data_IF_905320798227
#
_entry.id   IF_905320798227
#
_cell.length_a   1.000
_cell.length_b   1.000
_cell.length_c   1.000
_cell.angle_alpha   90.00
_cell.angle_beta   90.00
_cell.angle_gamma   90.00
#
_symmetry.space_group_name_H-M   'P 1'
#
loop_
_entity.id
_entity.type
_entity.pdbx_description
1 polymer ?
#
# COMPACT_ATOMS: atom_id res chain seq x y z
N UNK A 1 2.28 -5.81 11.20
CA UNK A 1 0.52 -5.79 11.38
C UNK A 1 0.30 -7.20 12.36
N UNK A 2 -0.87 -6.71 12.44
CA UNK A 2 -1.76 -8.01 13.49
C UNK A 2 -3.30 -7.94 12.78
N UNK A 3 -2.70 -8.99 11.97
CA UNK A 3 -4.42 -9.59 11.57
C UNK A 3 -4.88 -10.88 12.11
N UNK A 4 -6.62 -10.62 12.10
CA UNK A 4 -7.15 -11.52 12.91
C UNK A 4 -8.51 -11.49 12.18
N UNK A 5 -9.25 -13.26 12.14
CA UNK A 5 -10.98 -13.27 11.99
C UNK A 5 -11.39 -13.24 13.74
N UNK A 6 -12.64 -12.62 13.43
CA UNK A 6 -13.53 -12.70 14.40
C UNK A 6 -13.39 -14.04 15.15
N UNK A 7 -13.15 -14.43 16.32
CA UNK A 7 -13.20 -15.62 17.54
C UNK A 7 -11.91 -16.57 16.66
N UNK A 8 -10.90 -16.03 15.90
CA UNK A 8 -10.28 -17.20 15.32
C UNK A 8 -9.25 -16.66 15.15
N UNK A 9 -8.18 -17.45 14.10
CA UNK A 9 -6.88 -17.52 14.34
C UNK A 9 -6.11 -15.65 14.43
N UNK A 10 -5.48 -15.87 14.76
CA UNK A 10 -4.57 -14.29 15.02
C UNK A 10 -2.76 -14.78 13.88
N UNK A 11 -2.23 -13.85 13.24
CA UNK A 11 -0.88 -14.01 13.11
C UNK A 11 -0.70 -12.52 12.56
N UNK A 12 1.06 -12.41 13.11
CA UNK A 12 1.54 -10.94 12.43
C UNK A 12 2.03 -11.42 11.15
N UNK A 13 1.82 -10.19 10.55
CA UNK A 13 2.13 -10.48 8.99
C UNK A 13 2.73 -8.42 8.10
N UNK A 14 3.35 -8.82 7.57
CA UNK A 14 4.28 -7.67 6.84
C UNK A 14 2.90 -6.49 5.97
N UNK A 15 2.76 -5.31 5.92
CA UNK A 15 2.27 -4.72 5.22
C UNK A 15 2.21 -3.90 4.83
N UNK A 16 1.72 -3.51 3.21
CA UNK A 16 1.84 -2.36 2.91
C UNK A 16 0.56 -1.81 2.80
N UNK A 17 0.84 -0.34 2.88
CA UNK A 17 -0.08 0.80 2.62
C UNK A 17 0.07 1.57 1.19
N UNK A 18 -1.00 1.96 0.47
CA UNK A 18 -0.47 2.07 -1.29
C UNK A 18 -2.08 2.75 -1.64
N UNK A 19 -1.65 3.38 -3.20
CA UNK A 19 -3.06 3.73 -3.83
C UNK A 19 -3.38 2.75 -5.02
N UNK A 20 -4.65 2.86 -5.65
CA UNK A 20 -4.81 2.05 -6.44
C UNK A 20 -3.71 2.45 -7.67
N UNK A 21 -3.05 3.11 -7.78
CA UNK A 21 -2.04 3.23 -8.97
C UNK A 21 -0.74 2.14 -8.97
N UNK A 22 -0.29 1.88 -7.42
CA UNK A 22 0.54 0.45 -7.46
C UNK A 22 -0.10 -0.69 -7.87
N UNK A 23 -1.39 -0.71 -8.45
CA UNK A 23 -2.18 -2.33 -8.90
C UNK A 23 -1.68 -1.92 -10.65
N UNK A 24 -1.67 -0.95 -10.94
CA UNK A 24 -1.24 -0.46 -12.32
C UNK A 24 0.41 -0.65 -12.38
N UNK A 25 1.18 -0.57 -11.58
CA UNK A 25 2.73 -0.54 -11.86
C UNK A 25 3.16 -1.64 -12.02
N UNK A 26 2.65 -2.40 -10.81
CA UNK A 26 2.54 -3.74 -10.35
C UNK A 26 2.00 -4.61 -10.90
N UNK A 27 2.34 -5.51 -11.42
CA UNK A 27 1.48 -7.08 -12.04
C UNK A 27 1.37 -7.90 -10.74
N UNK A 28 -0.05 -8.32 -10.36
CA UNK A 28 -0.36 -9.18 -9.44
C UNK A 28 -1.14 -10.25 -10.21
N UNK A 29 -0.91 -11.41 -9.72
CA UNK A 29 -1.60 -12.66 -10.18
C UNK A 29 -2.65 -12.61 -9.03
N UNK A 30 -3.67 -12.19 -9.46
CA UNK A 30 -4.72 -12.22 -8.56
C UNK A 30 -5.55 -13.69 -8.77
N UNK A 31 -5.92 -14.74 -7.58
CA UNK A 31 -6.34 -15.68 -7.75
C UNK A 31 -7.80 -15.44 -6.87
N UNK A 32 -8.13 -15.03 -6.35
CA UNK A 32 -9.49 -14.31 -6.32
C UNK A 32 -10.14 -13.18 -6.28
N UNK A 33 -11.20 -12.11 -6.36
CA UNK A 33 -11.38 -10.99 -6.84
C UNK A 33 -10.57 -9.86 -7.23
N UNK A 34 -10.31 -8.89 -6.52
CA UNK A 34 -9.74 -7.66 -7.69
C UNK A 34 -9.02 -7.09 -6.75
N UNK A 35 -7.88 -5.94 -6.86
CA UNK A 35 -7.66 -4.63 -6.05
C UNK A 35 -8.50 -4.19 -5.67
N UNK A 36 -8.27 -3.01 -4.57
CA UNK A 36 -9.37 -1.76 -4.74
C UNK A 36 -9.13 -0.72 -5.13
N UNK A 37 -9.96 0.17 -5.65
CA UNK A 37 -10.52 1.15 -6.97
C UNK A 37 -9.91 2.90 -6.22
N UNK A 38 -9.37 3.43 -7.09
CA UNK A 38 -9.61 4.97 -6.38
C UNK A 38 -10.48 5.14 -5.89
N UNK A 39 -12.15 4.86 -6.32
CA UNK A 39 -13.23 5.46 -5.30
C UNK A 39 -13.18 4.72 -3.80
N UNK A 40 -12.40 3.67 -3.81
CA UNK A 40 -12.02 2.68 -2.47
C UNK A 40 -10.91 3.49 -1.58
N UNK A 41 -10.41 4.21 -2.19
CA UNK A 41 -9.14 4.93 -1.63
C UNK A 41 -9.75 5.92 -1.41
N UNK A 42 -10.34 6.78 -1.88
CA UNK A 42 -11.18 8.03 -1.75
C UNK A 42 -11.66 8.11 -0.77
N UNK A 43 -12.85 7.31 -1.07
CA UNK A 43 -13.75 6.83 0.44
C UNK A 43 -13.49 6.93 1.45
N UNK A 44 -12.03 6.05 1.86
CA UNK A 44 -11.16 5.52 3.21
C UNK A 44 -11.83 4.45 3.46
N UNK A 45 -12.57 3.28 2.35
CA UNK A 45 -12.78 2.41 2.71
C UNK A 45 -12.22 1.19 2.93
N UNK A 46 -12.47 0.78 4.61
CA UNK A 46 -11.45 -0.34 5.40
C UNK A 46 -11.28 -1.95 4.10
N UNK A 47 -10.48 -1.48 3.54
CA UNK A 47 -10.67 -2.81 1.89
C UNK A 47 -8.96 -3.12 2.40
N UNK A 48 -8.82 -4.41 2.32
CA UNK A 48 -7.70 -5.39 1.95
C UNK A 48 -7.03 -6.55 1.10
N UNK A 49 -6.55 -6.68 0.47
CA UNK A 49 -6.05 -7.51 -0.28
C UNK A 49 -5.48 -8.22 0.29
N UNK A 50 -5.39 -9.83 0.37
CA UNK A 50 -4.31 -11.02 1.18
C UNK A 50 -3.40 -11.62 0.27
N UNK A 51 -2.48 -12.02 0.76
CA UNK A 51 -1.89 -13.23 -0.15
C UNK A 51 -2.45 -14.70 0.10
N UNK A 52 -2.09 -15.25 -0.74
CA UNK A 52 -2.82 -16.25 -0.75
C UNK A 52 -2.18 -17.59 0.57
N UNK A 53 -1.03 -17.10 0.92
CA UNK A 53 -0.58 -18.13 2.05
C UNK A 53 -1.32 -17.64 3.96
N UNK A 54 -1.46 -16.24 3.90
CA UNK A 54 -2.51 -15.27 4.58
C UNK A 54 -4.24 -16.05 4.89
N UNK A 55 -4.34 -15.76 3.11
CA UNK A 55 -5.83 -16.16 3.26
C UNK A 55 -6.11 -17.68 3.60
N UNK A 56 -4.60 -18.52 3.49
CA UNK A 56 -5.08 -19.96 3.80
C UNK A 56 -4.74 -20.11 5.59
N UNK A 57 -4.03 -19.33 5.86
CA UNK A 57 -3.67 -19.05 7.38
C UNK A 57 -4.78 -18.75 7.94
N UNK A 58 -5.74 -18.21 7.90
CA UNK A 58 -6.92 -17.27 8.57
C UNK A 58 -8.26 -18.33 7.98
N UNK A 59 -8.23 -18.19 6.66
CA UNK A 59 -9.56 -19.12 6.96
C UNK A 59 -9.91 -20.74 6.53
N UNK A 60 -8.65 -21.16 5.61
CA UNK A 60 -8.57 -22.52 5.55
C UNK A 60 -8.48 -22.41 4.10
N UNK A 61 -8.81 -21.35 3.04
CA UNK A 61 -9.35 -21.19 1.98
C UNK A 61 -8.32 -20.29 1.28
N UNK A 62 -7.98 -20.35 -0.31
CA UNK A 62 -7.63 -18.85 -0.93
C UNK A 62 -9.34 -17.65 -1.12
N UNK A 63 -10.68 -18.38 -1.20
CA UNK A 63 -11.54 -18.13 -1.40
C UNK A 63 -12.32 -17.11 0.37
N UNK A 64 -11.83 -16.22 0.11
CA UNK A 64 -11.28 -15.17 1.31
C UNK A 64 -12.24 -13.73 0.95
N UNK A 65 -12.93 -14.10 -0.65
CA UNK A 65 -13.31 -12.52 -1.16
C UNK A 65 -14.85 -12.39 -0.19
N UNK A 66 -14.94 -11.25 0.70
CA UNK A 66 -16.44 -10.44 1.22
C UNK A 66 -16.06 -11.13 2.58
N UNK A 67 -15.11 -11.53 2.94
CA UNK A 67 -15.04 -11.49 4.78
C UNK A 67 -14.59 -10.70 5.24
N UNK A 68 -14.73 -10.71 6.63
CA UNK A 68 -14.03 -9.64 7.66
C UNK A 68 -12.57 -10.59 8.04
N UNK A 69 -11.35 -9.14 8.10
CA UNK A 69 -10.64 -9.69 8.78
C UNK A 69 -10.40 -8.27 9.85
N UNK A 70 -9.63 -8.30 10.87
CA UNK A 70 -9.26 -7.29 11.71
C UNK A 70 -8.32 -6.72 11.78
N UNK A 71 -7.45 -5.92 11.82
CA UNK A 71 -6.34 -5.10 11.14
C UNK A 71 -6.23 -4.52 12.69
N UNK A 72 -5.36 -4.74 13.76
CA UNK A 72 -5.29 -3.77 15.11
C UNK A 72 -6.87 -3.25 15.45
N UNK A 73 -7.56 -4.20 15.57
CA UNK A 73 -9.07 -4.12 16.29
C UNK A 73 -9.97 -3.30 15.17
N UNK A 74 -9.61 -3.43 13.92
CA UNK A 74 -10.27 -2.44 12.82
C UNK A 74 -10.77 -3.52 11.86
N UNK A 75 -12.30 -3.01 11.43
CA UNK A 75 -12.50 -4.44 10.24
C UNK A 75 -12.10 -4.07 9.61
N UNK A 76 -11.78 -4.84 8.36
CA UNK A 76 -11.45 -4.94 6.85
C UNK A 76 -12.31 -5.64 6.34
N UNK A 77 -12.38 -5.64 4.72
CA UNK A 77 -13.22 -6.44 3.95
C UNK A 77 -12.57 -6.70 2.99
N UNK A 78 -12.09 -7.96 3.21
CA UNK A 78 -10.90 -8.59 1.67
C UNK A 78 -11.74 -8.53 0.25
N UNK A 79 -11.03 -7.99 -0.49
CA UNK A 79 -11.49 -7.84 -2.17
C UNK A 79 -10.60 -7.98 -3.00
N UNK A 80 -9.49 -8.86 -2.84
CA UNK A 80 -8.90 -9.64 -3.38
C UNK A 80 -7.66 -10.61 -2.40
N UNK A 81 -7.62 -11.96 -3.18
CA UNK A 81 -6.62 -12.63 -2.79
C UNK A 81 -5.33 -12.56 -3.94
N UNK A 82 -4.19 -12.38 -3.73
CA UNK A 82 -3.31 -13.15 -4.88
C UNK A 82 -2.35 -13.81 -4.23
N UNK A 83 -1.47 -14.03 -5.55
CA UNK A 83 0.03 -15.14 -4.98
C UNK A 83 0.96 -14.42 -4.20
N UNK A 84 1.32 -15.80 -3.40
CA UNK A 84 2.39 -14.63 -2.36
C UNK A 84 3.44 -14.23 -3.20
N UNK A 85 3.87 -12.90 -3.14
CA UNK A 85 5.00 -12.40 -3.52
C UNK A 85 6.13 -12.25 -2.72
N UNK A 86 7.58 -12.96 -3.65
CA UNK A 86 8.43 -13.09 -3.08
C UNK A 86 9.36 -11.80 -2.39
N UNK A 87 9.67 -12.27 -1.27
CA UNK A 87 10.79 -11.19 -0.26
C UNK A 87 11.69 -9.91 -0.98
N UNK A 88 12.28 -10.75 -2.25
CA UNK A 88 13.22 -10.06 -2.83
C UNK A 88 12.73 -8.99 -3.81
N UNK A 89 11.37 -9.10 -4.04
CA UNK A 89 10.37 -7.83 -5.16
C UNK A 89 10.15 -6.50 -4.03
N UNK A 90 11.48 -6.04 -3.38
CA UNK A 90 11.32 -5.32 -2.04
C UNK A 90 9.95 -3.89 -2.53
N UNK A 91 9.98 -3.59 -3.67
CA UNK A 91 8.98 -2.26 -3.97
C UNK A 91 7.35 -2.85 -3.67
N UNK A 92 7.43 -4.17 -3.65
CA UNK A 92 5.68 -4.02 -3.90
C UNK A 92 5.23 -5.87 -2.99
N UNK A 93 6.79 -6.38 -2.55
CA UNK A 93 6.58 -7.58 -1.15
C UNK A 93 5.25 -6.45 0.20
N UNK A 94 4.60 -7.13 0.24
CA UNK A 94 3.55 -7.38 1.71
C UNK A 94 3.01 -8.99 1.66
N UNK A 95 2.41 -9.24 3.03
CA UNK A 95 1.50 -10.16 3.07
C UNK A 95 0.29 -9.54 2.68
N UNK A 96 -0.11 -8.19 2.97
CA UNK A 96 -1.28 -7.96 3.08
C UNK A 96 -1.15 -6.14 2.15
N UNK A 97 -2.31 -5.81 1.83
CA UNK A 97 -2.47 -4.44 1.05
C UNK A 97 -3.58 -3.75 1.13
N UNK A 98 -3.41 -2.59 1.94
CA UNK A 98 -4.57 -1.91 2.44
C UNK A 98 -4.20 -0.62 1.64
N UNK A 99 -5.62 0.23 1.47
CA UNK A 99 -5.81 1.33 0.66
C UNK A 99 -4.91 2.73 2.15
N UNK A 100 -3.59 3.51 1.37
CA UNK A 100 -3.30 4.45 2.74
C UNK A 100 -4.53 5.11 3.28
N UNK A 101 -5.75 5.74 2.52
CA UNK A 101 -6.43 6.79 3.17
C UNK A 101 -7.52 5.49 3.97
N UNK A 102 -7.19 4.45 3.94
CA UNK A 102 -8.17 3.91 4.99
C UNK A 102 -7.70 4.00 6.76
N UNK A 103 -6.49 4.28 6.37
CA UNK A 103 -5.59 4.23 7.57
C UNK A 103 -5.99 5.37 8.95
N UNK A 104 -5.74 5.56 10.09
CA UNK A 104 -5.74 6.70 10.76
C UNK A 104 -4.40 7.98 10.62
N UNK A 105 -3.56 7.37 10.28
CA UNK A 105 -2.32 8.09 9.50
C UNK A 105 -3.03 9.49 8.44
N UNK A 106 -3.52 8.89 7.52
CA UNK A 106 -3.94 9.62 6.33
C UNK A 106 -5.05 10.71 6.71
N UNK A 107 -5.45 10.22 7.81
CA UNK A 107 -6.74 11.32 8.06
C UNK A 107 -6.57 12.51 9.30
N UNK A 108 -4.86 12.40 9.65
CA UNK A 108 -4.39 13.18 10.63
C UNK A 108 -3.91 13.96 9.68
N UNK A 109 -3.56 15.50 10.25
CA UNK A 109 -2.70 16.55 9.55
C UNK A 109 -1.23 15.69 9.16
N UNK A 110 -0.60 15.66 7.95
CA UNK A 110 0.22 15.46 7.60
C UNK A 110 1.61 15.86 7.97
N UNK A 111 0.97 17.20 8.54
CA UNK A 111 2.48 17.68 9.25
C UNK A 111 3.08 17.40 10.74
N UNK A 112 1.86 17.03 11.19
CA UNK A 112 2.22 16.22 12.55
C UNK A 112 2.44 14.98 12.51
N UNK A 113 2.49 14.35 11.40
CA UNK A 113 3.37 12.42 10.97
C UNK A 113 4.32 12.94 10.02
N UNK A 114 4.74 13.86 9.09
CA UNK A 114 5.65 14.22 8.34
C UNK A 114 6.90 13.63 8.12
N UNK A 115 7.22 12.71 9.84
CA UNK A 115 8.53 11.94 9.99
C UNK A 115 7.89 10.34 10.14
N UNK A 116 7.61 10.17 7.99
CA UNK A 116 7.56 9.00 7.81
C UNK A 116 8.33 8.74 6.36
N UNK A 117 8.64 7.62 6.36
CA UNK A 117 9.13 7.06 5.06
C UNK A 117 8.47 6.83 3.81
N UNK A 118 7.96 8.08 2.98
CA UNK A 118 6.43 7.11 1.79
C UNK A 118 7.68 6.79 0.89
N UNK A 119 7.27 5.92 -0.04
CA UNK A 119 7.98 5.95 -1.04
C UNK A 119 7.03 5.92 -2.52
N UNK A 120 7.31 6.70 -3.91
CA UNK A 120 6.84 6.66 -4.92
C UNK A 120 7.62 5.78 -5.85
N UNK A 121 6.90 5.14 -6.04
CA UNK A 121 6.98 3.96 -7.32
C UNK A 121 6.53 4.83 -8.86
N UNK A 122 7.79 4.93 -10.15
CA UNK A 122 6.83 5.95 -11.12
C UNK A 122 7.63 4.81 -12.38
N UNK A 123 6.48 4.18 -13.14
CA UNK A 123 6.93 3.44 -14.14
C UNK A 123 6.94 4.76 -15.39
N UNK A 124 8.13 4.20 -15.86
CA UNK A 124 8.36 5.31 -17.16
C UNK A 124 8.48 4.48 -18.24
N UNK A 125 7.98 5.48 -19.63
CA UNK A 125 7.90 4.96 -20.60
C UNK A 125 9.55 4.26 -21.01
N UNK A 126 10.12 5.13 -20.88
CA UNK A 126 11.84 4.69 -21.45
C UNK A 126 12.82 5.49 -20.37
N UNK A 127 14.26 4.60 -20.29
CA UNK A 127 15.40 5.63 -19.46
C UNK A 127 15.20 6.67 -19.65
N UNK A 128 15.28 7.54 -21.16
CA UNK A 128 15.51 8.45 -21.58
C UNK A 128 14.20 9.47 -20.26
N UNK A 129 13.24 8.94 -20.74
CA UNK A 129 12.44 9.82 -19.61
C UNK A 129 12.72 9.99 -17.73
N UNK A 130 14.36 9.63 -17.48
CA UNK A 130 14.50 9.42 -16.38
C UNK A 130 14.82 10.72 -15.74
N UNK A 131 15.67 11.63 -16.56
CA UNK A 131 16.22 12.67 -16.35
C UNK A 131 14.75 13.91 -16.25
N UNK A 132 14.03 14.03 -16.74
CA UNK A 132 12.85 14.71 -17.44
C UNK A 132 11.74 14.58 -15.58
N UNK A 133 11.51 13.10 -15.28
CA UNK A 133 11.57 12.63 -14.15
C UNK A 133 12.04 13.01 -12.62
N UNK A 134 13.30 13.29 -12.62
CA UNK A 134 13.91 13.59 -12.01
C UNK A 134 13.70 15.13 -11.26
N UNK A 135 13.92 16.06 -12.47
CA UNK A 135 13.68 17.39 -12.54
C UNK A 135 12.23 17.70 -12.11
N UNK A 136 11.66 17.44 -12.44
CA UNK A 136 10.17 17.44 -11.95
C UNK A 136 9.75 17.12 -10.70
N UNK A 137 10.32 16.17 -10.09
CA UNK A 137 10.08 15.73 -8.87
C UNK A 137 10.79 16.65 -7.67
N UNK A 138 11.96 17.27 -8.47
CA UNK A 138 13.06 18.07 -7.51
C UNK A 138 12.43 19.84 -7.60
N UNK A 139 11.62 20.14 -8.48
CA UNK A 139 10.64 21.37 -8.85
C UNK A 139 9.63 20.89 -7.88
N UNK A 140 8.96 19.79 -7.59
CA UNK A 140 7.79 20.25 -7.31
C UNK A 140 8.32 19.66 -5.61
N UNK A 141 10.13 19.01 -5.07
CA UNK A 141 10.02 19.05 -3.45
C UNK A 141 10.72 20.12 -3.14
N UNK A 142 11.12 21.89 -3.76
CA UNK A 142 11.87 22.85 -3.10
C UNK A 142 10.04 23.61 -3.13
N UNK A 143 8.94 23.41 -4.38
CA UNK A 143 7.97 24.00 -4.10
C UNK A 143 7.19 23.71 -2.73
N UNK A 144 7.52 21.98 -2.52
CA UNK A 144 6.91 21.61 -1.50
C UNK A 144 7.32 22.13 -0.28
N UNK A 145 8.76 22.34 -0.06
CA UNK A 145 9.96 22.72 1.16
C UNK A 145 9.63 24.48 1.44
N UNK A 146 9.76 25.36 0.10
CA UNK A 146 9.11 26.60 0.38
C UNK A 146 8.23 27.35 1.56
N UNK A 147 7.04 26.07 1.41
CA UNK A 147 5.81 26.16 2.40
C UNK A 147 5.92 25.72 3.86
N UNK A 148 7.16 24.67 4.04
CA UNK A 148 7.53 24.47 5.44
C UNK A 148 8.57 25.71 6.32
N UNK A 149 7.88 25.63 7.63
CA UNK A 149 8.44 26.25 8.15
C UNK A 149 9.70 25.75 9.00
N UNK A 150 9.55 24.57 9.40
CA UNK A 150 10.70 23.41 10.14
C UNK A 150 11.02 22.38 10.02
N UNK A 151 10.53 21.80 8.90
CA UNK A 151 10.42 20.91 8.14
C UNK A 151 10.96 20.64 6.36
N UNK A 152 11.96 19.97 6.22
CA UNK A 152 12.60 19.60 5.14
C UNK A 152 12.67 18.18 4.56
N UNK A 153 11.78 17.69 2.74
CA UNK A 153 11.51 16.85 2.06
C UNK A 153 13.32 16.51 1.42
N UNK A 154 13.19 15.41 1.72
CA UNK A 154 14.32 14.68 0.68
C UNK A 154 14.19 13.83 -0.07
N UNK A 155 14.79 13.92 -1.07
CA UNK A 155 14.41 12.95 -2.24
C UNK A 155 15.38 11.83 -2.56
N UNK A 156 15.18 10.57 -2.10
CA UNK A 156 16.08 9.71 -2.67
C UNK A 156 15.73 8.66 -4.12
N UNK A 157 16.56 8.92 -4.63
CA UNK A 157 16.33 8.19 -6.10
C UNK A 157 17.46 6.70 -5.70
N UNK A 158 16.13 5.24 -6.52
CA UNK A 158 16.40 4.12 -6.80
C UNK A 158 15.81 3.53 -8.09
N UNK A 159 17.06 3.21 -9.08
CA UNK A 159 16.77 3.19 -10.38
C UNK A 159 16.91 1.44 -10.95
N UNK A 160 15.54 0.77 -11.08
CA UNK A 160 15.81 -0.68 -11.20
C UNK A 160 15.62 -1.19 -12.74
#
# INVERSE_FOLDING_TARGET
MRISVPAGKMMTVDNLETDDTFWKVFSFDFIAGKPFTAADSESGLPKVVLSASVARNLFGTVEAVGRTVQLNLADYTVVGVVKDVSKLAVSSYAQIWIPFNSTEIARKCWYDNAMGTFRVVILAHSEKDFPAIREEAERLRQKFNDGLQDSEIFLSWTTR
#
